data_IF_958514836283
#
_entry.id   IF_958514836283
#
_cell.length_a   1.000
_cell.length_b   1.000
_cell.length_c   1.000
_cell.angle_alpha   90.00
_cell.angle_beta   90.00
_cell.angle_gamma   90.00
#
_symmetry.space_group_name_H-M   'P 1'
#
loop_
_entity.id
_entity.type
_entity.pdbx_description
1 polymer ?
#
# COMPACT_ATOMS: atom_id res chain seq x y z
N UNK A 1 0.89 -46.23 1.75
CA UNK A 1 -0.23 -46.67 2.94
C UNK A 1 0.19 -47.34 3.79
N UNK A 2 0.89 -47.27 4.94
CA UNK A 2 1.59 -48.16 5.85
C UNK A 2 1.55 -47.16 7.17
N UNK A 3 0.04 -47.55 7.72
CA UNK A 3 -0.17 -47.13 9.33
C UNK A 3 0.70 -47.81 9.76
N UNK A 4 1.21 -47.45 11.69
CA UNK A 4 1.70 -48.09 12.73
C UNK A 4 1.33 -47.69 13.62
N UNK A 5 1.41 -48.16 15.06
CA UNK A 5 0.11 -48.23 15.57
C UNK A 5 0.42 -47.66 16.81
N UNK A 6 -1.14 -47.09 17.21
CA UNK A 6 -0.96 -46.07 19.03
C UNK A 6 -0.41 -46.98 19.93
N UNK A 7 0.20 -46.98 20.78
CA UNK A 7 0.03 -47.23 22.28
C UNK A 7 -1.01 -46.87 23.12
N UNK A 8 -2.44 -47.80 23.30
CA UNK A 8 -2.56 -47.45 24.09
C UNK A 8 -2.02 -48.12 26.02
N UNK A 9 -2.16 -46.96 26.90
CA UNK A 9 -1.74 -47.86 28.20
C UNK A 9 -2.72 -47.07 28.93
N UNK A 10 -3.70 -48.03 29.74
CA UNK A 10 -4.52 -48.25 30.91
C UNK A 10 -4.53 -47.58 32.00
N UNK A 11 -5.25 -46.96 32.86
CA UNK A 11 -5.41 -46.49 33.85
C UNK A 11 -5.10 -47.17 35.06
N UNK A 12 -4.82 -46.28 36.06
CA UNK A 12 -4.64 -47.00 37.76
C UNK A 12 -5.04 -45.49 38.80
N UNK A 13 -5.70 -44.99 39.40
CA UNK A 13 -6.30 -44.66 40.27
C UNK A 13 -5.49 -44.04 41.51
N UNK A 14 -6.17 -43.80 42.42
CA UNK A 14 -6.19 -42.84 43.63
C UNK A 14 -5.00 -41.84 44.36
N UNK A 15 -5.98 -40.85 45.39
CA UNK A 15 -5.03 -39.96 45.62
C UNK A 15 -5.70 -38.48 45.54
N UNK A 16 -6.60 -38.60 46.16
CA UNK A 16 -7.49 -37.46 46.88
C UNK A 16 -6.69 -36.47 47.51
N UNK A 17 -7.39 -35.08 47.26
CA UNK A 17 -6.52 -34.01 47.55
C UNK A 17 -7.53 -32.65 47.46
N UNK A 18 -8.44 -32.43 47.60
CA UNK A 18 -9.33 -31.50 47.83
C UNK A 18 -8.65 -30.18 48.81
N UNK A 19 -8.36 -29.32 47.56
CA UNK A 19 -7.94 -27.48 48.02
C UNK A 19 -8.42 -26.96 47.29
N UNK A 20 -9.65 -26.24 48.19
CA UNK A 20 -10.41 -25.54 47.48
C UNK A 20 -9.71 -24.02 47.58
N UNK A 21 -9.39 -23.61 46.48
CA UNK A 21 -8.76 -22.17 46.32
C UNK A 21 -10.24 -21.21 46.01
N UNK A 22 -10.42 -20.29 46.83
CA UNK A 22 -11.60 -19.32 46.06
C UNK A 22 -10.75 -18.70 45.71
N UNK A 23 -11.44 -17.35 44.40
CA UNK A 23 -11.01 -16.42 44.35
C UNK A 23 -10.00 -15.84 43.62
N UNK A 24 -9.65 -15.35 42.41
CA UNK A 24 -10.24 -13.56 41.98
C UNK A 24 -10.40 -13.98 40.20
N UNK A 25 -11.17 -13.63 40.11
CA UNK A 25 -11.54 -12.54 38.56
C UNK A 25 -11.06 -13.25 36.99
N UNK A 26 -11.66 -13.23 36.12
CA UNK A 26 -11.82 -13.78 34.56
C UNK A 26 -11.39 -12.28 33.51
N UNK A 27 -11.16 -13.27 32.86
CA UNK A 27 -10.73 -12.17 31.17
C UNK A 27 -9.79 -12.11 30.86
N UNK A 28 -8.89 -12.36 30.13
CA UNK A 28 -7.68 -11.12 29.32
C UNK A 28 -6.74 -12.25 28.61
N UNK A 29 -7.21 -13.39 28.35
CA UNK A 29 -5.76 -13.92 27.36
C UNK A 29 -5.58 -13.59 26.48
N UNK A 30 -4.00 -12.44 26.26
CA UNK A 30 -3.98 -11.64 24.76
C UNK A 30 -3.52 -13.18 24.06
N UNK A 31 -3.93 -13.57 23.06
CA UNK A 31 -3.44 -13.96 22.04
C UNK A 31 -2.32 -13.30 21.36
N UNK A 32 -0.95 -13.48 21.86
CA UNK A 32 -0.12 -13.20 20.64
C UNK A 32 0.21 -13.73 19.39
N UNK A 33 -0.42 -13.31 18.57
CA UNK A 33 0.13 -14.24 17.27
C UNK A 33 1.41 -13.82 16.88
N UNK A 34 2.20 -15.29 16.41
CA UNK A 34 3.72 -15.50 16.59
C UNK A 34 3.89 -14.18 15.12
N UNK A 35 4.23 -13.13 15.08
CA UNK A 35 4.62 -12.56 14.15
C UNK A 35 5.79 -12.91 13.28
N UNK A 36 5.85 -13.09 12.23
CA UNK A 36 6.93 -13.75 11.95
C UNK A 36 8.14 -12.97 11.45
N UNK A 37 9.48 -13.79 12.23
CA UNK A 37 10.91 -13.07 12.19
C UNK A 37 10.86 -12.70 10.26
N UNK A 38 10.87 -11.08 10.59
CA UNK A 38 11.40 -10.07 9.48
C UNK A 38 13.00 -10.59 8.97
N UNK A 39 13.13 -11.26 7.94
CA UNK A 39 14.30 -11.59 7.64
C UNK A 39 14.77 -9.42 6.90
N UNK A 40 15.06 -8.82 7.71
CA UNK A 40 15.60 -7.68 7.25
C UNK A 40 17.07 -7.82 6.49
N UNK A 41 16.60 -7.71 5.38
CA UNK A 41 18.10 -7.77 4.49
C UNK A 41 17.99 -6.12 4.38
N UNK A 42 19.19 -5.12 5.12
CA UNK A 42 19.28 -4.16 5.30
C UNK A 42 18.94 -3.06 5.00
N UNK A 43 17.31 -2.99 4.46
CA UNK A 43 16.56 -2.19 4.05
C UNK A 43 15.93 -1.14 5.05
N UNK A 44 15.40 0.06 5.34
CA UNK A 44 14.50 0.50 6.27
C UNK A 44 13.00 -0.05 5.45
N UNK A 45 12.32 -0.58 6.24
CA UNK A 45 11.21 -1.26 5.94
C UNK A 45 10.23 -0.34 5.71
N UNK A 46 9.52 -0.35 5.05
CA UNK A 46 8.45 0.96 4.60
C UNK A 46 7.66 0.81 5.65
N UNK A 47 6.70 0.97 6.39
CA UNK A 47 5.96 1.02 7.43
C UNK A 47 4.69 0.77 7.06
N UNK A 48 4.47 -0.62 7.07
CA UNK A 48 3.11 -1.12 6.24
C UNK A 48 1.55 -0.84 6.71
N UNK A 49 1.69 -0.09 7.66
CA UNK A 49 0.97 0.99 7.91
C UNK A 49 0.34 1.67 7.30
N UNK A 50 1.30 2.32 6.35
CA UNK A 50 1.41 3.20 5.21
C UNK A 50 -0.06 2.61 4.28
N UNK A 51 -0.65 3.58 3.62
CA UNK A 51 -1.65 3.23 2.73
C UNK A 51 -1.07 3.41 1.41
N UNK A 52 -1.40 2.82 0.66
CA UNK A 52 -1.05 2.48 -0.70
C UNK A 52 -2.16 2.65 -1.66
N UNK A 53 -1.98 2.50 -3.38
CA UNK A 53 -2.59 2.24 -4.42
C UNK A 53 -2.36 1.05 -4.98
N UNK A 54 -2.58 -0.06 -5.23
CA UNK A 54 -1.82 -1.21 -5.27
C UNK A 54 -2.50 -1.83 -6.74
N UNK A 55 -1.58 -2.34 -7.79
CA UNK A 55 -2.05 -2.62 -9.01
C UNK A 55 -1.34 -4.32 -9.15
N UNK A 56 -1.83 -5.31 -9.77
CA UNK A 56 -1.42 -6.74 -9.61
C UNK A 56 -1.73 -6.99 -8.40
N UNK A 57 -2.43 -7.16 -7.55
CA UNK A 57 -2.68 -7.57 -6.04
C UNK A 57 -3.10 -9.37 -6.05
N UNK A 58 -3.15 -9.83 -6.96
CA UNK A 58 -3.58 -11.00 -7.45
C UNK A 58 -2.35 -11.99 -8.17
N UNK A 59 -0.97 -11.11 -8.01
CA UNK A 59 0.52 -11.75 -8.75
C UNK A 59 1.02 -12.16 -7.57
N UNK A 60 2.07 -13.38 -7.67
CA UNK A 60 2.89 -13.71 -6.90
C UNK A 60 3.87 -13.04 -7.23
N UNK A 61 4.09 -12.25 -7.77
CA UNK A 61 5.22 -11.48 -8.24
C UNK A 61 5.82 -10.79 -7.27
N UNK A 62 7.11 -10.48 -7.42
CA UNK A 62 7.67 -9.29 -6.35
C UNK A 62 7.05 -8.03 -6.29
N UNK A 63 7.06 -7.42 -4.82
CA UNK A 63 6.42 -6.59 -3.98
C UNK A 63 7.14 -5.15 -4.74
N UNK A 64 7.04 -3.92 -5.25
CA UNK A 64 7.26 -2.75 -5.17
C UNK A 64 6.74 -1.72 -4.70
N UNK A 65 7.21 -1.18 -3.70
CA UNK A 65 6.63 0.15 -3.00
C UNK A 65 7.29 1.23 -3.39
N UNK A 66 6.96 2.06 -4.30
CA UNK A 66 6.87 3.72 -4.75
C UNK A 66 6.74 4.84 -3.68
N UNK A 67 7.14 5.46 -3.73
CA UNK A 67 6.83 6.13 -2.47
C UNK A 67 7.05 7.53 -3.76
N UNK A 68 6.25 8.05 -3.95
CA UNK A 68 6.17 9.53 -4.63
C UNK A 68 5.56 10.92 -4.42
N UNK A 69 6.10 11.74 -5.09
CA UNK A 69 5.04 13.27 -4.65
C UNK A 69 5.37 13.84 -6.27
N UNK A 70 3.65 14.23 -6.62
CA UNK A 70 3.02 14.66 -7.66
C UNK A 70 3.98 16.06 -8.17
N UNK A 71 4.25 16.96 -6.98
CA UNK A 71 5.17 17.75 -7.55
C UNK A 71 6.66 17.64 -7.51
N UNK A 72 7.24 16.48 -7.21
CA UNK A 72 8.83 16.20 -7.01
C UNK A 72 9.15 16.36 -8.39
N UNK A 73 10.36 17.01 -9.04
CA UNK A 73 10.79 16.74 -10.30
C UNK A 73 11.57 15.32 -10.63
N UNK A 74 12.74 14.89 -9.58
CA UNK A 74 13.12 13.63 -9.57
C UNK A 74 11.86 12.44 -9.37
N UNK A 75 10.96 13.13 -8.55
CA UNK A 75 9.83 11.55 -9.17
C UNK A 75 9.08 11.57 -10.63
N UNK A 76 8.89 12.76 -11.24
CA UNK A 76 8.78 13.04 -12.90
C UNK A 76 9.98 12.37 -13.67
N UNK A 77 11.05 12.69 -13.57
CA UNK A 77 12.08 11.56 -14.39
C UNK A 77 12.37 10.45 -14.03
N UNK A 78 11.98 10.09 -12.60
CA UNK A 78 11.94 8.88 -12.37
C UNK A 78 11.00 7.69 -13.07
N UNK A 79 9.57 8.02 -13.13
CA UNK A 79 8.71 7.81 -14.00
C UNK A 79 8.65 7.79 -15.43
N UNK A 80 9.34 8.72 -15.89
CA UNK A 80 9.05 9.22 -17.17
C UNK A 80 10.23 8.05 -17.85
N UNK A 81 11.23 7.30 -16.75
CA UNK A 81 12.17 6.79 -17.49
C UNK A 81 11.57 4.90 -17.33
N UNK A 82 10.98 5.00 -16.51
CA UNK A 82 10.29 3.82 -15.38
C UNK A 82 8.44 3.02 -15.37
N UNK A 83 7.94 4.46 -16.22
CA UNK A 83 6.75 4.06 -16.01
C UNK A 83 6.12 3.27 -16.99
N UNK A 84 6.49 3.20 -17.90
CA UNK A 84 6.29 1.80 -19.17
C UNK A 84 7.21 0.97 -18.69
N UNK A 85 7.96 0.50 -18.25
CA UNK A 85 8.67 -1.12 -17.46
C UNK A 85 7.85 -1.33 -16.26
N UNK A 86 6.84 -0.62 -15.32
CA UNK A 86 6.16 -0.64 -14.19
C UNK A 86 4.86 -1.05 -15.25
N UNK A 87 4.35 -0.45 -15.83
CA UNK A 87 2.87 -0.76 -16.67
C UNK A 87 3.15 -2.10 -17.28
N UNK A 88 4.11 -2.48 -17.91
CA UNK A 88 4.57 -3.67 -18.55
C UNK A 88 4.31 -4.70 -17.69
N UNK A 89 5.42 -4.86 -16.70
CA UNK A 89 5.79 -5.75 -15.56
C UNK A 89 3.85 -5.72 -14.86
N UNK A 90 3.40 -4.88 -14.38
CA UNK A 90 2.10 -4.79 -13.88
C UNK A 90 0.81 -5.54 -15.00
N UNK A 91 1.09 -5.37 -16.22
CA UNK A 91 -0.03 -6.05 -17.07
C UNK A 91 0.15 -7.91 -17.17
N UNK A 92 1.99 -7.61 -17.19
CA UNK A 92 2.27 -9.42 -17.12
C UNK A 92 2.15 -9.81 -16.11
N UNK A 93 1.48 -9.34 -14.78
CA UNK A 93 1.62 -9.97 -13.81
C UNK A 93 3.09 -10.66 -12.81
N UNK A 94 4.08 -9.99 -13.33
CA UNK A 94 5.54 -9.91 -13.14
C UNK A 94 5.82 -9.33 -11.80
N UNK A 95 4.77 -8.08 -11.53
CA UNK A 95 5.28 -7.46 -10.05
C UNK A 95 3.77 -6.85 -9.59
N UNK A 96 3.44 -6.90 -8.34
CA UNK A 96 2.75 -6.51 -7.78
C UNK A 96 3.36 -4.77 -7.06
N UNK A 97 2.73 -3.53 -7.96
CA UNK A 97 3.07 -2.37 -7.63
C UNK A 97 2.24 -1.54 -6.72
N UNK A 98 2.84 -0.68 -5.55
CA UNK A 98 1.91 -0.39 -4.10
C UNK A 98 2.75 1.09 -4.62
N UNK A 99 1.80 1.84 -5.12
CA UNK A 99 2.06 3.20 -5.46
C UNK A 99 1.48 4.14 -3.77
N UNK A 100 2.58 4.74 -2.88
CA UNK A 100 2.27 5.56 -2.14
C UNK A 100 2.31 7.03 -2.10
N UNK A 101 1.22 7.68 -2.48
CA UNK A 101 1.16 9.12 -3.04
C UNK A 101 1.66 9.65 -1.53
N UNK A 102 2.74 10.80 -1.53
CA UNK A 102 3.36 11.52 -0.53
C UNK A 102 3.06 12.72 -0.78
N UNK A 103 2.24 13.55 -0.06
CA UNK A 103 2.81 15.27 0.12
C UNK A 103 3.75 15.93 1.13
N UNK A 104 4.93 15.49 0.08
CA UNK A 104 6.16 15.62 1.33
C UNK A 104 6.41 17.46 0.94
N UNK A 105 6.07 17.94 -0.42
CA UNK A 105 6.35 19.43 -0.84
C UNK A 105 5.56 20.32 -0.51
N UNK A 106 4.77 20.06 0.26
CA UNK A 106 3.56 21.21 -0.04
C UNK A 106 4.10 22.13 1.30
N UNK A 107 4.01 21.52 2.33
CA UNK A 107 4.27 22.08 3.75
C UNK A 107 5.51 23.27 3.39
N UNK A 108 6.91 22.86 2.72
CA UNK A 108 7.88 23.48 2.35
C UNK A 108 7.38 24.80 1.36
N UNK A 109 6.62 24.73 0.31
CA UNK A 109 5.99 25.37 -0.71
C UNK A 109 4.82 26.19 -0.53
N UNK A 110 3.74 25.84 0.65
CA UNK A 110 2.91 27.05 1.37
C UNK A 110 1.68 26.81 -0.18
N UNK A 111 1.43 25.21 -0.74
CA UNK A 111 0.91 24.60 -1.46
C UNK A 111 0.18 24.10 -1.08
N UNK A 112 -0.90 23.20 -1.36
CA UNK A 112 -1.54 21.76 -1.22
C UNK A 112 -1.85 20.83 -2.41
N UNK A 113 -0.88 21.41 -3.58
CA UNK A 113 -1.25 21.04 -4.86
C UNK A 113 -0.94 19.30 -4.86
N UNK A 114 0.49 18.84 -3.63
CA UNK A 114 0.64 17.30 -3.95
C UNK A 114 -0.24 16.84 -3.08
N UNK A 115 -1.48 17.35 -2.09
CA UNK A 115 -1.58 16.21 -1.69
C UNK A 115 -3.60 16.40 -1.84
N UNK A 116 -3.80 17.54 -3.46
CA UNK A 116 -4.74 17.41 -4.09
C UNK A 116 -4.73 16.40 -4.41
N UNK A 117 -3.48 16.38 -5.85
CA UNK A 117 -3.15 15.56 -6.42
C UNK A 117 -3.00 13.95 -5.64
N UNK A 118 -2.98 13.68 -4.81
CA UNK A 118 -2.53 12.52 -3.97
C UNK A 118 -3.98 12.25 -3.49
N UNK A 119 -4.71 13.13 -3.21
CA UNK A 119 -6.31 12.81 -3.29
C UNK A 119 -7.16 12.38 -4.56
N UNK A 120 -6.60 13.05 -5.79
CA UNK A 120 -7.48 12.25 -7.05
C UNK A 120 -7.06 11.36 -7.71
N UNK A 121 -5.48 11.12 -7.20
CA UNK A 121 -4.90 9.67 -7.33
C UNK A 121 -5.50 8.21 -6.81
N UNK A 122 -6.31 8.78 -5.65
CA UNK A 122 -7.41 7.81 -5.12
C UNK A 122 -8.25 7.39 -5.70
N UNK A 123 -9.44 8.76 -5.89
CA UNK A 123 -10.80 8.82 -6.66
C UNK A 123 -10.77 7.93 -7.86
N UNK A 124 -9.33 8.50 -8.45
CA UNK A 124 -9.41 7.54 -9.79
C UNK A 124 -8.89 6.08 -9.60
N UNK A 125 -8.03 5.97 -9.05
CA UNK A 125 -8.31 4.25 -8.27
C UNK A 125 -9.49 3.87 -8.13
N UNK A 126 -10.32 4.31 -7.40
CA UNK A 126 -11.37 3.69 -6.57
C UNK A 126 -12.16 3.87 -7.68
N UNK A 127 -12.46 4.29 -8.70
CA UNK A 127 -13.13 4.18 -9.80
C UNK A 127 -12.38 3.00 -10.74
N UNK A 128 -11.64 3.29 -11.18
CA UNK A 128 -10.37 2.43 -11.98
C UNK A 128 -9.28 2.12 -11.74
N UNK A 129 -9.13 0.96 -11.31
CA UNK A 129 -7.54 0.90 -10.85
C UNK A 129 -6.72 1.03 -11.35
N UNK A 130 -7.08 0.72 -13.38
CA UNK A 130 -6.00 0.74 -14.32
C UNK A 130 -5.97 2.03 -15.20
N UNK A 131 -6.79 3.06 -14.97
CA UNK A 131 -6.40 4.58 -14.85
C UNK A 131 -5.15 5.06 -14.26
N UNK A 132 -4.74 4.57 -13.09
CA UNK A 132 -3.68 4.80 -11.97
C UNK A 132 -2.46 5.69 -12.93
N UNK A 133 -1.70 4.41 -13.53
CA UNK A 133 -0.69 5.16 -14.47
C UNK A 133 -0.79 5.85 -15.33
N UNK A 134 -1.94 6.22 -15.90
CA UNK A 134 -2.35 6.91 -16.91
C UNK A 134 -2.56 8.57 -16.11
N UNK A 135 -3.18 8.93 -15.11
CA UNK A 135 -3.34 9.70 -14.26
C UNK A 135 -1.76 10.15 -14.20
N UNK A 136 -1.32 9.45 -13.51
CA UNK A 136 0.23 9.95 -12.53
C UNK A 136 1.24 10.10 -14.33
N UNK A 137 0.90 9.78 -15.39
CA UNK A 137 1.81 10.00 -16.09
C UNK A 137 1.52 11.78 -16.49
N UNK A 138 0.16 11.78 -16.56
CA UNK A 138 -0.34 13.02 -17.06
C UNK A 138 -0.40 13.93 -16.05
N UNK A 139 -0.49 13.82 -15.06
CA UNK A 139 -0.03 14.58 -13.66
C UNK A 139 1.41 15.07 -13.60
N UNK A 140 1.89 14.45 -13.93
CA UNK A 140 3.85 15.05 -14.58
C UNK A 140 3.54 15.04 -15.54
N UNK A 141 3.27 15.22 -16.59
CA UNK A 141 3.18 15.82 -17.32
C UNK A 141 2.75 17.42 -17.96
N UNK A 142 1.91 17.87 -16.69
CA UNK A 142 1.52 19.01 -16.55
C UNK A 142 2.03 19.74 -15.11
N UNK A 143 3.28 18.96 -14.74
CA UNK A 143 4.15 19.54 -13.37
C UNK A 143 4.74 20.82 -13.90
N UNK A 144 5.16 21.95 -13.27
CA UNK A 144 5.41 23.35 -13.75
C UNK A 144 6.70 23.01 -13.66
N UNK A 145 7.62 23.56 -15.37
CA UNK A 145 8.99 23.49 -15.58
C UNK A 145 9.51 24.14 -14.11
N UNK A 146 9.00 25.25 -13.71
CA UNK A 146 10.08 25.89 -12.71
C UNK A 146 9.30 25.65 -11.23
N UNK A 147 10.12 25.97 -10.37
CA UNK A 147 9.73 25.98 -9.05
C UNK A 147 8.59 27.31 -8.69
N UNK A 148 8.68 28.46 -9.24
CA UNK A 148 8.15 29.77 -9.65
C UNK A 148 6.82 29.90 -10.62
N UNK A 149 6.69 28.76 -11.15
CA UNK A 149 5.36 28.71 -11.96
C UNK A 149 4.27 28.13 -11.41
N UNK A 150 3.11 28.14 -11.39
CA UNK A 150 1.50 27.95 -10.27
C UNK A 150 1.59 26.38 -10.77
N UNK A 151 1.04 25.59 -9.53
CA UNK A 151 0.52 24.57 -9.47
C UNK A 151 -0.87 24.41 -10.44
N UNK A 152 -0.71 22.95 -11.06
CA UNK A 152 -1.98 23.17 -11.67
C UNK A 152 -3.57 23.23 -10.43
N UNK A 153 -4.83 23.68 -10.80
CA UNK A 153 -5.80 24.04 -9.59
C UNK A 153 -6.37 23.00 -9.68
N UNK A 154 -7.87 22.71 -9.08
CA UNK A 154 -8.01 21.29 -8.47
C UNK A 154 -8.85 21.44 -10.30
N UNK A 155 -9.70 22.15 -10.73
CA UNK A 155 -10.13 21.81 -11.97
C UNK A 155 -9.54 21.45 -12.88
N UNK A 156 -7.93 21.90 -12.94
CA UNK A 156 -6.84 21.55 -14.32
C UNK A 156 -6.99 19.51 -13.66
N UNK A 157 -6.88 19.68 -12.45
CA UNK A 157 -6.45 17.96 -11.70
C UNK A 157 -7.85 17.26 -12.27
N UNK A 158 -8.98 17.92 -12.40
CA UNK A 158 -10.35 17.23 -12.64
C UNK A 158 -10.28 16.77 -14.51
N UNK A 159 -9.55 17.93 -14.69
CA UNK A 159 -9.52 17.85 -16.66
C UNK A 159 -9.37 16.59 -16.89
N UNK A 160 -7.64 16.82 -15.76
CA UNK A 160 -6.46 15.76 -16.36
C UNK A 160 -7.29 14.08 -15.89
N UNK A 161 -7.69 13.80 -15.08
CA UNK A 161 -8.74 12.92 -14.89
C UNK A 161 -9.53 12.52 -15.54
N UNK A 162 -10.72 13.44 -16.04
CA UNK A 162 -11.45 13.35 -17.05
C UNK A 162 -10.49 12.74 -18.76
N UNK A 163 -9.85 13.43 -19.15
CA UNK A 163 -9.07 13.47 -20.35
C UNK A 163 -8.54 11.45 -20.21
N UNK A 164 -8.59 11.02 -19.33
CA UNK A 164 -8.01 9.95 -19.30
C UNK A 164 -9.54 8.49 -19.04
N UNK A 165 -10.28 9.04 -18.81
CA UNK A 165 -11.74 8.56 -18.93
C UNK A 165 -11.74 8.36 -17.67
N UNK A 166 -11.52 9.13 -16.35
CA UNK A 166 -12.36 9.08 -15.71
C UNK A 166 -13.56 9.90 -15.07
N UNK A 167 -14.61 9.38 -14.50
CA UNK A 167 -15.90 10.27 -14.70
C UNK A 167 -16.19 11.26 -13.14
N UNK A 168 -17.17 11.92 -14.10
CA UNK A 168 -17.39 13.28 -12.98
C UNK A 168 -17.71 12.67 -11.18
N UNK A 169 -17.95 11.20 -10.81
CA UNK A 169 -18.23 10.89 -9.65
C UNK A 169 -17.17 11.23 -8.51
N UNK A 170 -15.64 11.08 -9.32
CA UNK A 170 -14.76 11.00 -8.91
C UNK A 170 -13.37 12.89 -8.56
N UNK A 171 -14.27 13.40 -9.11
CA UNK A 171 -13.99 15.20 -8.78
C UNK A 171 -14.62 16.43 -8.10
#
# INVERSE_FOLDING_TARGET
MTSLPTPGRRSLLLGGGAVLALGLAACGSTDETPSDPATSSGGRDIDRSLTYLELAGDSDGKVVDLLLDFRCPPCRSFMESFGEMFRTQVEQKALVLRIHPRPMLDLRRGTTFSQDSAAAAAAVYAQDPALLLDFEREMYAAQPETPEQPDPDLEQIAEIARSIGADETCL
#
